data_IF_205597927014
#
_entry.id   IF_205597927014
#
_cell.length_a   1.000
_cell.length_b   1.000
_cell.length_c   1.000
_cell.angle_alpha   90.00
_cell.angle_beta   90.00
_cell.angle_gamma   90.00
#
_symmetry.space_group_name_H-M   'P 1'
#
loop_
_entity.id
_entity.type
_entity.pdbx_description
1 polymer ?
#
# COMPACT_ATOMS: atom_id res chain seq x y z
N UNK A 1 -6.29 -16.52 -2.96
CA UNK A 1 -6.31 -15.34 -1.08
C UNK A 1 -4.57 -15.87 -0.88
N UNK A 2 -3.56 -15.25 -1.13
CA UNK A 2 -2.30 -15.64 -0.88
C UNK A 2 -2.29 -15.10 0.62
N UNK A 3 -2.17 -15.74 1.29
CA UNK A 3 -1.77 -15.63 2.98
C UNK A 3 -0.38 -16.36 3.36
N UNK A 4 0.56 -15.11 2.88
CA UNK A 4 2.04 -15.83 2.88
C UNK A 4 1.95 -15.13 4.50
N UNK A 5 1.66 -16.51 5.43
CA UNK A 5 2.19 -16.94 6.46
C UNK A 5 3.80 -16.49 7.20
N UNK A 6 4.36 -15.57 6.70
CA UNK A 6 5.95 -15.27 7.37
C UNK A 6 5.70 -15.71 8.73
N UNK A 7 6.17 -16.99 9.42
CA UNK A 7 6.23 -17.45 10.91
C UNK A 7 7.88 -17.73 10.68
N UNK A 8 8.68 -16.55 10.48
CA UNK A 8 10.22 -16.30 11.47
C UNK A 8 10.52 -16.51 12.42
N UNK A 9 10.95 -17.89 12.83
CA UNK A 9 12.12 -17.66 14.07
C UNK A 9 12.72 -16.38 14.45
N UNK A 10 12.04 -15.30 15.21
CA UNK A 10 13.01 -14.15 15.47
C UNK A 10 13.38 -14.51 16.93
N UNK A 11 14.59 -14.82 16.75
CA UNK A 11 15.81 -14.76 18.13
C UNK A 11 15.69 -13.67 18.51
N UNK A 12 14.72 -12.80 18.92
CA UNK A 12 14.81 -11.47 19.68
C UNK A 12 16.31 -10.72 19.79
N UNK A 13 17.08 -9.83 19.25
CA UNK A 13 18.13 -9.54 19.74
C UNK A 13 17.87 -7.75 20.75
N UNK A 14 17.59 -8.81 21.71
CA UNK A 14 16.81 -7.98 22.95
C UNK A 14 17.07 -6.62 23.26
N UNK A 15 16.85 -5.39 22.89
CA UNK A 15 17.70 -3.84 23.09
C UNK A 15 17.81 -3.07 22.13
N UNK A 16 17.76 -3.59 20.59
CA UNK A 16 18.09 -2.79 19.28
C UNK A 16 16.05 -1.82 18.84
N UNK A 17 16.63 -0.44 18.53
CA UNK A 17 15.92 -0.28 18.20
C UNK A 17 15.34 -0.47 16.74
N UNK A 18 13.93 -0.62 15.50
CA UNK A 18 13.82 -0.96 14.15
C UNK A 18 14.88 0.09 13.54
N UNK A 19 15.07 1.49 14.51
CA UNK A 19 15.77 2.17 13.27
C UNK A 19 17.79 1.92 13.31
N UNK A 20 17.81 1.10 14.58
CA UNK A 20 19.03 0.75 14.57
C UNK A 20 19.46 -0.72 14.06
N UNK A 21 18.39 -1.65 13.93
CA UNK A 21 18.39 -2.78 13.02
C UNK A 21 18.30 -2.27 11.65
N UNK A 22 17.60 -1.63 11.15
CA UNK A 22 17.58 -1.62 9.58
C UNK A 22 18.50 -0.42 8.80
N UNK A 23 18.75 0.35 9.52
CA UNK A 23 19.76 1.39 8.67
C UNK A 23 21.14 1.53 9.71
N UNK A 24 21.44 1.30 10.89
CA UNK A 24 22.17 1.53 11.44
C UNK A 24 22.76 2.61 12.18
N UNK A 25 22.78 3.38 10.62
CA UNK A 25 23.72 5.15 11.01
C UNK A 25 22.32 5.96 10.55
N UNK A 26 21.84 6.82 11.13
CA UNK A 26 20.83 7.27 10.76
C UNK A 26 21.16 9.00 10.18
N UNK A 27 20.56 9.32 9.03
CA UNK A 27 21.47 10.41 8.45
C UNK A 27 20.50 11.65 7.81
N UNK A 28 19.48 11.89 9.14
CA UNK A 28 18.44 12.94 9.51
C UNK A 28 17.76 13.24 8.22
N UNK A 29 17.90 12.98 6.69
CA UNK A 29 17.29 13.21 5.73
C UNK A 29 16.31 12.34 5.02
N UNK A 30 16.28 10.90 5.44
CA UNK A 30 15.50 10.13 4.73
C UNK A 30 14.52 10.24 5.80
N UNK A 31 12.90 10.36 5.02
CA UNK A 31 11.71 10.40 5.93
C UNK A 31 11.82 8.96 5.81
N UNK A 32 11.94 7.70 5.92
CA UNK A 32 12.00 6.41 6.44
C UNK A 32 12.67 6.16 7.40
N UNK A 33 13.48 7.11 8.42
CA UNK A 33 14.02 6.66 9.33
C UNK A 33 13.27 7.61 10.89
N UNK A 34 12.41 8.56 10.38
CA UNK A 34 11.53 9.33 11.08
C UNK A 34 10.28 8.14 11.25
N UNK A 35 10.01 7.32 10.38
CA UNK A 35 9.13 6.52 10.41
C UNK A 35 9.38 5.10 11.32
N UNK A 36 10.49 5.03 11.08
CA UNK A 36 11.47 3.96 11.79
C UNK A 36 11.26 4.20 13.53
N UNK A 37 11.44 5.06 13.91
CA UNK A 37 11.41 5.92 14.93
C UNK A 37 9.94 6.11 15.49
N UNK A 38 8.78 6.10 14.88
CA UNK A 38 7.78 6.23 14.98
C UNK A 38 6.83 4.53 15.10
N UNK A 39 7.37 3.96 14.46
CA UNK A 39 7.37 2.38 14.95
C UNK A 39 7.75 2.04 15.72
N UNK A 40 9.09 2.37 16.43
CA UNK A 40 9.79 1.80 17.78
C UNK A 40 8.49 2.14 18.99
N UNK A 41 8.05 3.47 18.84
CA UNK A 41 6.62 3.77 19.69
C UNK A 41 6.07 2.77 20.02
N UNK A 42 5.51 2.48 18.90
CA UNK A 42 4.11 1.30 18.72
C UNK A 42 4.33 -0.38 18.53
N UNK A 43 5.45 -0.25 19.05
CA UNK A 43 6.15 -1.91 19.02
C UNK A 43 6.31 -2.73 19.99
N UNK A 44 5.98 -2.49 20.86
CA UNK A 44 5.87 -3.21 22.47
C UNK A 44 3.99 -3.48 22.44
N UNK A 45 4.29 -4.51 23.30
CA UNK A 45 2.77 -5.43 23.56
C UNK A 45 1.90 -4.53 24.13
N UNK A 46 2.28 -2.90 24.92
CA UNK A 46 1.31 -2.13 25.56
C UNK A 46 0.31 -1.97 24.15
N UNK A 47 1.10 -1.37 23.06
CA UNK A 47 -0.39 -0.84 22.04
C UNK A 47 -0.93 -1.73 21.65
N UNK A 48 -0.36 -2.82 21.23
CA UNK A 48 -1.26 -4.22 21.18
C UNK A 48 -2.75 -4.58 22.12
N UNK A 49 -2.19 -4.56 23.05
CA UNK A 49 -3.23 -4.55 24.15
C UNK A 49 -4.42 -4.12 24.23
N UNK A 50 -3.63 -2.14 24.08
CA UNK A 50 -4.78 -1.67 24.14
C UNK A 50 -5.68 -1.43 22.58
N UNK A 51 -4.83 -1.74 21.76
CA UNK A 51 -5.87 -1.74 20.72
C UNK A 51 -6.80 -2.92 20.63
N UNK A 52 -6.68 -3.83 21.17
CA UNK A 52 -7.48 -5.21 21.31
C UNK A 52 -8.73 -4.84 22.60
N UNK A 53 -8.05 -3.97 23.94
CA UNK A 53 -9.23 -3.33 24.53
C UNK A 53 -10.31 -2.72 23.64
N UNK A 54 -10.53 -1.74 22.77
CA UNK A 54 -10.80 -1.18 21.71
C UNK A 54 -11.81 -2.06 21.46
N UNK A 55 -11.40 -3.42 20.42
CA UNK A 55 -12.43 -3.93 19.99
C UNK A 55 -12.80 -5.24 20.29
N UNK A 56 -12.23 -5.33 21.77
CA UNK A 56 -12.55 -6.60 22.97
C UNK A 56 -14.03 -6.26 23.57
N UNK A 57 -14.43 -5.42 23.90
CA UNK A 57 -15.26 -4.68 24.76
C UNK A 57 -14.61 -4.46 26.05
N UNK A 58 -13.66 -3.88 26.25
CA UNK A 58 -13.50 -3.25 27.51
C UNK A 58 -14.17 -2.38 28.10
N UNK A 59 -14.07 -2.30 29.29
CA UNK A 59 -14.85 -1.85 30.58
C UNK A 59 -14.57 -0.15 30.51
N UNK A 60 -14.22 0.27 29.44
CA UNK A 60 -14.53 2.04 29.14
C UNK A 60 -15.05 2.37 27.85
N UNK A 61 -15.44 3.17 27.14
CA UNK A 61 -16.08 3.80 25.80
C UNK A 61 -14.87 4.02 25.17
N UNK A 62 -15.68 3.25 23.62
CA UNK A 62 -14.66 4.03 22.60
C UNK A 62 -13.96 5.08 22.22
N UNK A 63 -14.33 5.84 23.04
CA UNK A 63 -13.70 7.51 22.73
C UNK A 63 -12.61 7.54 23.89
N UNK A 64 -12.58 6.62 24.89
CA UNK A 64 -11.50 7.01 26.43
C UNK A 64 -10.84 6.16 25.99
N UNK A 65 -11.02 4.88 24.99
CA UNK A 65 -9.79 3.99 24.77
C UNK A 65 -8.96 4.61 23.63
N UNK A 66 -9.20 5.43 22.55
CA UNK A 66 -9.18 6.11 21.45
C UNK A 66 -8.17 7.36 22.44
N UNK A 67 -8.66 7.99 23.18
CA UNK A 67 -7.82 9.02 23.55
C UNK A 67 -6.74 8.68 24.38
N UNK A 68 -6.58 7.67 25.18
CA UNK A 68 -5.49 6.61 25.87
C UNK A 68 -4.83 6.36 24.84
N UNK A 69 -5.16 6.11 23.43
CA UNK A 69 -3.95 5.34 22.79
C UNK A 69 -3.25 7.26 22.31
N UNK A 70 -3.98 8.22 21.99
CA UNK A 70 -3.62 9.30 21.19
C UNK A 70 -2.62 10.31 22.47
N UNK A 71 -2.98 9.92 23.85
CA UNK A 71 -2.34 10.55 24.99
C UNK A 71 -0.93 9.99 25.26
N UNK A 72 -0.98 7.89 24.96
CA UNK A 72 0.13 8.01 25.38
C UNK A 72 1.24 7.64 23.73
N UNK A 73 0.77 7.51 22.66
CA UNK A 73 1.72 7.18 21.61
C UNK A 73 1.55 8.96 20.41
N UNK A 74 0.84 9.58 20.89
CA UNK A 74 1.00 11.01 19.74
C UNK A 74 1.89 11.44 19.10
N UNK A 75 3.20 10.83 19.94
CA UNK A 75 4.22 11.58 19.21
C UNK A 75 4.80 10.57 18.26
N UNK A 76 4.49 9.72 18.10
CA UNK A 76 4.62 8.24 16.94
C UNK A 76 3.88 9.28 15.86
N UNK A 77 2.74 9.60 15.77
CA UNK A 77 2.26 10.61 14.83
C UNK A 77 2.86 11.81 14.44
N UNK A 78 3.76 12.49 15.03
CA UNK A 78 4.59 13.91 14.70
C UNK A 78 5.39 13.44 13.56
N UNK A 79 6.17 12.13 14.38
CA UNK A 79 7.22 11.60 13.81
C UNK A 79 7.03 11.33 12.31
N UNK A 80 5.79 10.62 12.25
CA UNK A 80 5.15 10.03 10.63
C UNK A 80 5.04 11.36 10.51
N UNK A 81 4.26 12.87 10.69
CA UNK A 81 4.55 13.83 9.63
C UNK A 81 6.03 14.80 9.42
N UNK A 82 6.23 14.01 10.18
CA UNK A 82 8.09 15.00 9.70
C UNK A 82 8.58 14.46 8.99
N UNK A 83 8.19 12.30 8.54
CA UNK A 83 9.15 11.81 7.33
C UNK A 83 7.91 12.22 6.33
N UNK A 84 7.00 12.70 6.33
CA UNK A 84 6.29 12.32 4.84
C UNK A 84 6.39 13.57 4.45
N UNK A 85 7.37 14.85 5.13
CA UNK A 85 7.83 16.35 5.30
C UNK A 85 9.34 15.87 3.96
N UNK A 86 9.79 14.80 3.89
CA UNK A 86 11.32 14.38 3.73
C UNK A 86 11.22 13.54 2.76
N UNK A 87 11.79 13.47 1.77
CA UNK A 87 12.50 12.24 0.71
C UNK A 87 12.41 11.04 1.51
N UNK A 88 11.54 10.48 1.22
CA UNK A 88 11.59 8.35 1.59
C UNK A 88 12.00 7.52 0.51
N UNK A 89 13.18 6.93 1.25
CA UNK A 89 13.56 6.09 0.15
C UNK A 89 14.08 4.75 1.48
N UNK A 90 13.80 3.38 0.87
CA UNK A 90 14.09 2.67 1.38
C UNK A 90 15.45 2.39 2.09
N UNK A 91 16.60 2.39 3.19
CA UNK A 91 17.61 2.10 3.39
C UNK A 91 18.39 0.69 3.16
N UNK A 92 17.73 -0.54 2.51
CA UNK A 92 18.00 -1.42 2.32
C UNK A 92 19.09 -1.12 1.20
N UNK A 93 19.98 -1.87 0.81
CA UNK A 93 20.83 -1.50 -0.28
C UNK A 93 20.57 -2.85 -1.29
N UNK A 94 19.76 -3.73 -0.83
CA UNK A 94 19.75 -4.77 -1.77
C UNK A 94 18.69 -5.69 -0.88
N UNK A 95 18.04 -6.65 -1.46
CA UNK A 95 17.07 -7.39 -0.90
C UNK A 95 17.60 -9.18 -0.99
N UNK A 96 17.50 -9.91 -0.04
CA UNK A 96 17.95 -10.99 -0.03
C UNK A 96 16.85 -12.08 0.42
N UNK A 97 16.66 -13.36 0.61
CA UNK A 97 15.78 -14.19 0.78
C UNK A 97 15.33 -14.24 2.32
N UNK A 98 16.59 -13.93 3.20
CA UNK A 98 16.41 -13.86 4.48
C UNK A 98 16.31 -12.36 5.28
N UNK A 99 15.99 -11.12 4.00
CA UNK A 99 15.53 -9.82 4.08
C UNK A 99 14.34 -10.29 4.83
N UNK A 100 13.91 -9.64 6.16
CA UNK A 100 13.09 -9.52 7.02
C UNK A 100 12.31 -8.01 6.99
N UNK A 101 11.34 -7.73 7.09
CA UNK A 101 10.34 -6.46 7.13
C UNK A 101 9.95 -6.45 8.62
N UNK A 102 10.29 -6.19 9.80
CA UNK A 102 9.95 -6.27 10.89
C UNK A 102 9.31 -4.93 11.67
N UNK A 103 9.48 -3.80 10.65
CA UNK A 103 8.95 -2.71 10.57
C UNK A 103 7.28 -2.58 10.00
N UNK A 104 7.09 -3.00 9.13
CA UNK A 104 5.70 -3.24 8.59
C UNK A 104 4.50 -3.32 9.35
N UNK A 105 4.42 -4.34 10.12
CA UNK A 105 3.77 -4.91 11.68
C UNK A 105 3.19 -3.62 12.33
N UNK A 106 4.37 -2.81 12.73
CA UNK A 106 4.49 -1.61 13.28
C UNK A 106 4.07 -0.45 12.40
N UNK A 107 4.00 -0.83 11.25
CA UNK A 107 3.63 1.09 10.27
C UNK A 107 2.19 0.63 10.31
N UNK A 108 1.61 -0.68 9.94
CA UNK A 108 0.44 -0.75 10.40
C UNK A 108 -0.71 -0.30 11.42
N UNK A 109 -0.20 -0.58 12.34
CA UNK A 109 -0.03 0.31 13.87
C UNK A 109 -0.23 1.63 14.29
N UNK A 110 0.91 2.34 13.46
CA UNK A 110 0.69 3.41 13.08
C UNK A 110 -0.58 4.01 12.25
N UNK A 111 -0.86 3.56 11.65
CA UNK A 111 -1.96 3.62 10.73
C UNK A 111 -3.30 3.54 11.62
N UNK A 112 -3.43 2.63 12.44
CA UNK A 112 -4.67 2.41 13.13
C UNK A 112 -4.65 3.94 14.32
N UNK A 113 -3.12 3.88 14.57
CA UNK A 113 -2.93 5.26 15.76
C UNK A 113 -3.61 6.59 15.25
N UNK A 114 -3.67 6.95 13.49
CA UNK A 114 -3.71 7.72 12.61
C UNK A 114 -5.76 7.77 13.08
N UNK A 115 -6.16 6.66 12.72
CA UNK A 115 -7.55 6.49 12.48
C UNK A 115 -8.38 6.92 14.21
N UNK A 116 -7.22 6.42 15.00
CA UNK A 116 -7.80 6.71 16.60
C UNK A 116 -7.78 8.01 16.58
N UNK A 117 -6.87 9.19 16.32
CA UNK A 117 -6.55 10.32 16.47
C UNK A 117 -7.85 11.23 15.81
N UNK A 118 -7.71 10.72 14.25
CA UNK A 118 -9.09 11.04 13.84
C UNK A 118 -10.17 11.12 14.47
N UNK A 119 -10.12 10.01 14.77
CA UNK A 119 -11.62 9.80 15.83
C UNK A 119 -11.75 10.86 17.35
N UNK A 120 -10.56 10.75 17.58
CA UNK A 120 -10.90 11.92 18.94
C UNK A 120 -11.10 13.61 18.24
N UNK A 121 -10.20 13.60 17.22
CA UNK A 121 -10.50 15.16 16.97
C UNK A 121 -12.53 15.66 16.02
N UNK A 122 -12.65 14.43 15.67
CA UNK A 122 -14.30 14.66 15.40
C UNK A 122 -15.53 14.42 16.53
N UNK A 123 -14.92 13.63 17.69
CA UNK A 123 -15.75 13.49 18.79
C UNK A 123 -15.58 14.70 19.60
N UNK A 124 -14.42 15.49 20.01
CA UNK A 124 -14.37 17.01 20.41
C UNK A 124 -14.89 18.11 19.07
N UNK A 125 -15.26 17.71 17.76
CA UNK A 125 -15.94 18.70 17.43
C UNK A 125 -14.80 19.21 16.36
N UNK A 126 -13.19 18.88 16.17
CA UNK A 126 -12.19 19.90 15.65
C UNK A 126 -11.98 18.71 13.90
N UNK A 127 -13.03 18.76 13.33
CA UNK A 127 -13.21 17.96 12.31
C UNK A 127 -11.73 18.47 10.79
N UNK A 128 -11.10 19.62 11.28
CA UNK A 128 -10.05 20.20 10.17
C UNK A 128 -8.78 19.28 10.85
N UNK A 129 -8.68 19.23 11.96
CA UNK A 129 -7.11 17.95 12.45
C UNK A 129 -7.84 16.67 12.05
N UNK A 130 -8.92 16.20 12.25
CA UNK A 130 -9.40 14.83 11.79
C UNK A 130 -8.66 14.69 10.22
N UNK A 131 -9.61 15.70 9.52
CA UNK A 131 -9.19 15.18 8.29
C UNK A 131 -7.23 15.84 7.63
N UNK A 132 -7.05 16.29 8.59
CA UNK A 132 -5.43 16.36 8.42
C UNK A 132 -5.25 15.18 9.11
N UNK A 133 -5.33 14.37 10.00
CA UNK A 133 -4.91 13.21 10.21
C UNK A 133 -5.02 12.10 9.11
N UNK A 134 -6.05 12.26 8.48
CA UNK A 134 -6.72 10.95 7.64
C UNK A 134 -5.69 11.20 6.15
N UNK A 135 -5.51 12.68 6.31
CA UNK A 135 -4.72 12.97 4.79
C UNK A 135 -3.01 12.16 5.14
N UNK A 136 -2.71 12.84 6.41
CA UNK A 136 -1.16 12.43 7.03
C UNK A 136 -0.80 11.08 6.91
N UNK A 137 -1.93 10.37 6.89
CA UNK A 137 -2.47 9.17 6.80
C UNK A 137 -2.44 8.24 5.56
N UNK A 138 -2.99 8.96 4.63
CA UNK A 138 -3.20 8.61 3.37
C UNK A 138 -1.58 8.77 2.31
N UNK A 139 -0.88 9.81 2.59
CA UNK A 139 0.54 9.59 2.27
C UNK A 139 1.36 9.00 2.67
N UNK A 140 1.39 8.99 4.33
CA UNK A 140 2.04 7.47 4.71
C UNK A 140 2.02 6.47 4.38
N UNK A 141 0.97 6.27 4.04
CA UNK A 141 0.49 5.08 3.52
C UNK A 141 0.83 4.88 1.96
N UNK A 142 0.85 5.86 1.04
CA UNK A 142 1.54 6.24 -0.28
C UNK A 142 3.10 5.72 -0.13
N UNK A 143 3.77 6.35 0.90
CA UNK A 143 4.77 6.41 1.48
C UNK A 143 6.23 5.45 1.32
N UNK A 144 5.21 4.35 2.26
CA UNK A 144 6.12 2.88 2.60
C UNK A 144 5.90 2.24 1.57
N UNK A 145 5.12 2.48 0.22
CA UNK A 145 4.74 1.54 -1.41
C UNK A 145 6.13 1.69 -1.86
N UNK A 146 7.33 1.43 -1.78
CA UNK A 146 8.41 1.77 -2.03
C UNK A 146 9.03 0.94 -3.24
N UNK A 147 9.02 -0.46 -2.50
CA UNK A 147 10.18 -1.57 -3.09
C UNK A 147 9.76 -2.21 -3.20
N UNK A 148 9.56 -2.87 -2.09
CA UNK A 148 8.50 -4.67 -2.22
C UNK A 148 7.28 -4.78 -2.20
N UNK A 149 6.39 -5.87 -2.87
CA UNK A 149 5.08 -6.07 -2.66
C UNK A 149 4.40 -6.05 -1.83
N UNK A 150 5.01 -6.60 -0.41
CA UNK A 150 4.46 -7.06 1.35
C UNK A 150 4.58 -5.39 1.25
N UNK A 151 5.52 -4.40 1.06
CA UNK A 151 5.29 -2.58 1.22
C UNK A 151 4.38 -2.06 0.98
N UNK A 152 4.28 -2.52 -0.69
CA UNK A 152 2.69 -2.06 -1.28
C UNK A 152 1.70 -2.13 -1.07
N UNK A 153 1.33 -3.85 -0.53
CA UNK A 153 0.51 -4.20 0.54
C UNK A 153 -0.30 -3.43 1.34
N UNK A 154 1.22 -3.27 2.69
CA UNK A 154 0.70 -2.69 3.80
C UNK A 154 0.47 -1.48 3.96
N UNK A 155 0.95 -1.00 2.64
CA UNK A 155 0.93 0.76 2.77
C UNK A 155 -0.34 0.95 2.29
N UNK A 156 -1.35 0.30 1.26
CA UNK A 156 -2.16 -0.03 0.52
C UNK A 156 -3.37 0.02 1.51
N UNK A 157 -3.62 -1.13 2.03
CA UNK A 157 -4.20 -1.66 3.82
C UNK A 157 -4.44 -0.32 4.59
N UNK A 158 -2.89 0.78 4.64
CA UNK A 158 -3.66 2.01 5.35
C UNK A 158 -4.29 2.83 5.07
N UNK A 159 -3.43 3.17 3.80
CA UNK A 159 -4.45 3.92 3.03
C UNK A 159 -6.21 3.62 3.00
N UNK A 160 -6.51 2.66 3.13
CA UNK A 160 -7.79 1.93 3.12
C UNK A 160 -8.52 2.09 4.23
N UNK A 161 -7.80 2.01 5.34
CA UNK A 161 -8.08 2.44 6.49
C UNK A 161 -9.06 3.80 6.83
N UNK A 162 -7.93 4.98 6.03
CA UNK A 162 -8.57 6.26 5.60
C UNK A 162 -9.35 6.35 5.26
N UNK A 163 -9.39 5.50 3.96
CA UNK A 163 -10.96 5.92 2.97
C UNK A 163 -12.14 5.69 3.64
N UNK A 164 -12.14 4.45 4.10
CA UNK A 164 -12.64 4.17 4.98
C UNK A 164 -13.68 4.93 5.93
N UNK A 165 -12.74 6.02 6.41
CA UNK A 165 -12.90 6.67 7.62
C UNK A 165 -14.11 8.15 7.09
N UNK A 166 -13.05 8.27 6.00
CA UNK A 166 -13.59 9.41 5.06
C UNK A 166 -14.92 9.21 4.82
N UNK A 167 -15.27 8.26 4.41
CA UNK A 167 -16.69 7.98 3.63
C UNK A 167 -17.67 7.58 5.20
N UNK A 168 -17.18 6.55 5.96
CA UNK A 168 -17.69 6.59 7.36
C UNK A 168 -18.55 7.93 7.84
N UNK A 169 -17.02 8.84 8.13
CA UNK A 169 -17.50 9.97 8.46
C UNK A 169 -18.07 11.20 7.89
N UNK A 170 -18.19 11.17 6.59
CA UNK A 170 -18.19 12.33 5.95
C UNK A 170 -19.11 13.38 6.20
N UNK A 171 -20.56 13.11 6.89
CA UNK A 171 -21.15 14.52 7.46
C UNK A 171 -20.52 15.27 8.91
N UNK A 172 -19.65 14.84 8.99
CA UNK A 172 -18.88 15.32 10.39
C UNK A 172 -17.59 16.27 9.79
N UNK A 173 -17.05 16.32 8.72
CA UNK A 173 -16.40 17.25 8.47
C UNK A 173 -17.04 18.43 8.03
N UNK A 174 -16.94 19.64 8.49
CA UNK A 174 -16.80 21.33 8.25
C UNK A 174 -15.95 21.05 6.60
N UNK A 175 -16.76 22.47 5.95
CA UNK A 175 -16.35 22.77 4.80
C UNK A 175 -14.36 23.43 4.85
N UNK A 176 -14.29 23.87 5.99
CA UNK A 176 -12.77 23.41 6.14
C UNK A 176 -11.85 22.16 6.26
N UNK A 177 -12.59 21.11 6.60
CA UNK A 177 -11.98 19.88 7.01
C UNK A 177 -11.41 19.48 5.41
N UNK A 178 -12.25 19.89 4.08
CA UNK A 178 -12.11 19.19 2.70
C UNK A 178 -10.64 19.46 2.28
N UNK A 179 -9.87 20.46 2.15
CA UNK A 179 -9.18 20.88 1.72
C UNK A 179 -8.18 20.26 1.67
N UNK A 180 -7.74 19.52 3.35
CA UNK A 180 -6.47 18.75 3.22
C UNK A 180 -6.79 17.24 2.64
N UNK A 181 -7.92 16.65 2.69
CA UNK A 181 -8.49 15.90 2.20
C UNK A 181 -7.86 15.52 0.27
N UNK A 182 -8.55 16.75 -0.10
CA UNK A 182 -8.65 16.76 -1.62
C UNK A 182 -7.02 17.40 -2.28
N UNK A 183 -6.45 18.27 -1.23
CA UNK A 183 -5.09 18.42 -2.02
C UNK A 183 -3.90 17.12 -1.96
N UNK A 184 -4.42 16.74 -0.78
CA UNK A 184 -3.84 15.13 -0.77
C UNK A 184 -4.26 13.70 -1.95
N UNK A 185 -5.19 14.12 -2.24
CA UNK A 185 -5.53 12.83 -3.12
C UNK A 185 -5.71 13.78 -4.30
N UNK A 186 -5.75 14.84 -4.67
CA UNK A 186 -4.80 15.43 -5.80
C UNK A 186 -3.45 15.18 -6.14
N UNK A 187 -2.81 15.75 -5.28
CA UNK A 187 -1.12 15.48 -5.25
C UNK A 187 -0.91 14.16 -5.88
N UNK A 188 -1.10 13.19 -4.60
CA UNK A 188 -1.30 11.77 -5.00
C UNK A 188 -1.57 11.15 -6.34
N UNK A 189 -2.77 11.83 -7.21
CA UNK A 189 -3.28 11.05 -8.26
C UNK A 189 -2.47 11.49 -9.27
N UNK A 190 -1.67 12.47 -9.29
CA UNK A 190 -0.65 12.81 -10.13
C UNK A 190 0.59 12.41 -10.19
N UNK A 191 1.22 11.45 -9.15
CA UNK A 191 2.46 10.69 -9.20
C UNK A 191 2.17 9.80 -9.77
N UNK A 192 3.89 9.24 -9.98
CA UNK A 192 3.54 7.54 -10.83
C UNK A 192 3.20 6.51 -9.84
N UNK A 193 2.70 5.79 -10.13
CA UNK A 193 1.81 4.80 -9.14
C UNK A 193 3.60 4.07 -8.78
N UNK A 194 3.56 3.32 -7.57
CA UNK A 194 4.46 3.03 -7.17
C UNK A 194 4.55 1.17 -7.83
N UNK A 195 3.68 1.09 -7.90
CA UNK A 195 3.84 -0.43 -8.83
C UNK A 195 4.81 -0.66 -9.76
N UNK A 196 5.44 0.74 -10.53
CA UNK A 196 6.31 0.33 -11.58
C UNK A 196 7.59 0.37 -10.75
N UNK A 197 8.10 1.08 -9.82
CA UNK A 197 9.21 0.39 -9.49
C UNK A 197 8.90 -1.16 -8.39
N UNK A 198 8.07 -1.24 -7.63
CA UNK A 198 7.91 -2.21 -7.38
C UNK A 198 8.02 -3.69 -8.04
N UNK A 199 6.97 -3.74 -9.15
CA UNK A 199 7.36 -4.51 -10.24
C UNK A 199 8.85 -4.85 -10.66
N UNK A 200 9.69 -3.59 -10.68
CA UNK A 200 10.77 -3.88 -11.11
C UNK A 200 11.82 -4.82 -10.15
N UNK A 201 11.84 -4.08 -8.91
CA UNK A 201 12.37 -5.16 -7.78
C UNK A 201 12.06 -6.58 -7.69
N UNK A 202 10.84 -6.82 -7.65
CA UNK A 202 10.42 -8.22 -7.60
C UNK A 202 10.58 -8.81 -8.77
N UNK A 203 11.10 -8.31 -10.12
CA UNK A 203 11.79 -8.68 -11.42
C UNK A 203 12.86 -9.19 -11.24
N UNK A 204 13.79 -7.94 -10.74
CA UNK A 204 15.01 -8.11 -10.10
C UNK A 204 15.66 -9.06 -8.84
N UNK A 205 14.84 -8.81 -8.24
CA UNK A 205 14.87 -10.06 -7.10
C UNK A 205 14.63 -11.67 -7.56
N UNK A 206 13.33 -11.81 -8.57
CA UNK A 206 13.32 -13.39 -8.89
C UNK A 206 14.45 -13.91 -9.80
N UNK A 207 15.38 -13.00 -10.54
CA UNK A 207 16.18 -13.14 -11.22
C UNK A 207 17.80 -13.39 -10.42
N UNK A 208 17.53 -12.59 -9.48
CA UNK A 208 19.00 -12.66 -8.26
C UNK A 208 18.62 -14.17 -7.24
N UNK A 209 16.96 -14.39 -7.11
CA UNK A 209 16.66 -15.45 -6.43
C UNK A 209 17.52 -16.99 -7.20
N UNK A 210 17.44 -17.13 -8.36
CA UNK A 210 17.81 -18.01 -9.35
C UNK A 210 18.79 -18.56 -9.20
N UNK A 211 19.60 -17.12 -9.66
CA UNK A 211 21.12 -17.37 -9.92
C UNK A 211 21.66 -18.08 -8.16
N UNK A 212 21.19 -17.20 -7.30
CA UNK A 212 21.98 -17.70 -5.87
C UNK A 212 22.10 -19.19 -5.94
N UNK A 213 20.65 -19.61 -6.20
CA UNK A 213 20.35 -21.08 -6.03
C UNK A 213 20.70 -22.30 -6.72
N UNK A 214 20.97 -22.15 -8.30
CA UNK A 214 22.13 -22.72 -9.05
C UNK A 214 23.19 -22.34 -8.92
N UNK A 215 24.51 -21.23 -8.07
CA UNK A 215 25.03 -21.21 -7.90
C UNK A 215 25.72 -21.97 -6.63
N UNK A 216 24.79 -22.13 -5.96
CA UNK A 216 25.11 -22.99 -4.59
C UNK A 216 25.50 -22.39 -3.42
N UNK A 217 25.12 -20.78 -3.43
CA UNK A 217 25.02 -19.68 -2.76
C UNK A 217 23.80 -19.65 -1.52
N UNK A 218 22.69 -19.82 -2.16
CA UNK A 218 21.63 -20.03 -1.11
C UNK A 218 21.12 -21.82 -0.94
N UNK A 219 20.54 -22.11 -0.35
CA UNK A 219 20.18 -23.39 -0.03
C UNK A 219 18.44 -23.75 -0.20
N UNK A 220 18.10 -24.13 -0.97
CA UNK A 220 16.27 -24.34 -1.49
C UNK A 220 15.56 -24.95 -0.01
N UNK A 221 16.79 -25.77 0.81
CA UNK A 221 16.15 -26.01 2.06
C UNK A 221 16.11 -24.97 3.22
N UNK A 222 16.57 -24.06 2.90
CA UNK A 222 16.27 -22.35 3.88
C UNK A 222 14.61 -21.96 3.86
N UNK A 223 14.00 -22.79 2.79
CA UNK A 223 12.28 -22.27 2.37
C UNK A 223 11.29 -23.25 2.72
N UNK A 224 11.64 -24.12 3.35
CA UNK A 224 10.65 -25.18 4.10
C UNK A 224 8.94 -25.28 4.08
N UNK A 225 8.69 -24.05 3.71
CA UNK A 225 7.28 -23.24 3.72
C UNK A 225 6.96 -22.65 2.48
N UNK A 226 7.96 -22.73 1.69
CA UNK A 226 7.27 -21.87 0.20
C UNK A 226 6.69 -23.22 -0.69
N UNK A 227 5.80 -22.58 -2.05
CA UNK A 227 5.09 -23.63 -2.69
C UNK A 227 6.19 -24.59 -3.48
N UNK A 228 5.91 -25.67 -2.95
CA UNK A 228 7.29 -26.73 -3.07
C UNK A 228 7.02 -27.26 -4.67
N UNK A 229 6.41 -26.88 -5.86
CA UNK A 229 6.15 -26.88 -7.48
C UNK A 229 7.58 -26.04 -7.43
N UNK A 230 7.87 -24.75 -6.99
CA UNK A 230 8.96 -23.90 -7.71
C UNK A 230 10.40 -24.56 -7.50
N UNK A 231 10.00 -25.38 -6.14
CA UNK A 231 11.61 -26.04 -5.45
C UNK A 231 11.85 -26.92 -6.61
N UNK A 232 10.82 -27.74 -6.93
CA UNK A 232 10.79 -29.01 -8.26
C UNK A 232 11.78 -28.64 -9.33
N UNK A 233 10.71 -27.58 -10.15
CA UNK A 233 12.01 -26.95 -11.11
C UNK A 233 13.47 -27.04 -10.60
N UNK A 234 13.38 -25.83 -9.67
CA UNK A 234 14.89 -25.29 -9.32
C UNK A 234 16.02 -26.44 -9.26
N UNK A 235 15.51 -27.63 -8.26
CA UNK A 235 16.50 -28.47 -7.91
C UNK A 235 16.81 -29.69 -8.72
N UNK A 236 16.08 -29.75 -10.12
CA UNK A 236 15.95 -30.53 -11.25
C UNK A 236 17.62 -29.74 -11.75
N UNK A 237 17.09 -28.07 -11.86
CA UNK A 237 18.48 -27.40 -12.87
C UNK A 237 19.61 -27.24 -11.98
N UNK A 238 19.32 -27.54 -10.24
CA UNK A 238 20.39 -27.24 -9.31
C UNK A 238 21.73 -28.42 -10.27
N UNK A 239 21.33 -29.70 -10.00
CA UNK A 239 21.63 -30.72 -10.41
C UNK A 239 22.07 -31.05 -11.71
N UNK A 240 22.02 -29.90 -12.35
CA UNK A 240 21.81 -30.65 -13.86
C UNK A 240 24.19 -29.76 -14.37
N UNK A 241 23.91 -30.13 -15.17
CA UNK A 241 25.06 -29.55 -15.87
C UNK A 241 25.32 -27.96 -16.01
N UNK A 242 26.40 -27.43 -15.76
CA UNK A 242 26.78 -25.86 -15.94
C UNK A 242 25.84 -25.57 -17.53
N UNK A 243 26.62 -25.86 -18.19
CA UNK A 243 25.80 -25.35 -19.61
C UNK A 243 23.84 -25.42 -20.03
N UNK A 244 23.47 -26.45 -19.27
CA UNK A 244 21.89 -26.47 -18.82
C UNK A 244 21.51 -25.33 -17.56
N UNK A 245 22.58 -25.01 -16.60
CA UNK A 245 22.18 -23.68 -15.52
C UNK A 245 21.97 -22.11 -16.24
N UNK A 246 23.01 -22.52 -17.28
CA UNK A 246 22.97 -21.30 -18.24
C UNK A 246 22.18 -21.04 -19.10
N UNK A 247 21.98 -21.83 -19.70
CA UNK A 247 20.64 -22.17 -20.86
C UNK A 247 19.40 -21.69 -19.67
N UNK A 248 18.98 -21.82 -18.52
CA UNK A 248 18.30 -21.78 -18.19
C UNK A 248 18.22 -20.45 -17.12
N UNK A 249 19.02 -19.80 -16.86
CA UNK A 249 19.01 -18.87 -15.99
C UNK A 249 19.06 -17.45 -17.65
N UNK A 250 19.43 -17.76 -18.59
CA UNK A 250 19.32 -17.07 -20.22
C UNK A 250 18.05 -17.00 -20.05
N UNK A 251 16.97 -17.97 -20.42
CA UNK A 251 15.52 -18.35 -20.86
C UNK A 251 14.54 -17.31 -19.81
N UNK A 252 15.22 -17.50 -18.27
CA UNK A 252 14.57 -16.91 -17.19
C UNK A 252 14.82 -15.38 -17.47
N UNK A 253 15.51 -14.94 -17.93
CA UNK A 253 16.29 -13.35 -17.76
C UNK A 253 15.32 -12.80 -19.21
N UNK A 254 15.00 -13.59 -20.51
CA UNK A 254 14.32 -13.34 -21.74
C UNK A 254 13.13 -12.96 -21.25
N UNK A 255 12.54 -13.84 -20.58
CA UNK A 255 11.17 -14.23 -20.79
C UNK A 255 11.24 -12.85 -19.54
N UNK A 256 11.36 -12.90 -18.29
CA UNK A 256 10.67 -11.56 -17.09
C UNK A 256 11.39 -10.13 -17.70
N UNK A 257 12.92 -10.08 -18.53
CA UNK A 257 12.79 -8.95 -19.08
C UNK A 257 11.94 -8.56 -20.36
N UNK A 258 11.30 -9.39 -20.84
CA UNK A 258 10.17 -9.27 -22.23
C UNK A 258 9.22 -9.03 -21.16
N UNK A 259 8.53 -9.53 -20.00
CA UNK A 259 7.45 -9.16 -19.32
C UNK A 259 7.50 -8.24 -18.34
N UNK A 260 8.82 -7.41 -18.43
CA UNK A 260 9.03 -6.41 -17.78
C UNK A 260 9.13 -4.96 -18.53
N UNK A 261 9.12 -5.32 -20.08
CA UNK A 261 8.68 -4.13 -21.07
C UNK A 261 7.36 -4.08 -21.58
N UNK A 262 6.71 -5.28 -21.31
CA UNK A 262 5.23 -4.98 -21.54
C UNK A 262 4.36 -4.56 -20.45
N UNK A 263 5.04 -4.78 -18.85
CA UNK A 263 4.59 -3.74 -17.93
C UNK A 263 5.02 -2.55 -17.99
N UNK A 264 5.97 -1.87 -18.38
CA UNK A 264 6.64 -0.59 -18.51
C UNK A 264 5.92 0.01 -19.65
N UNK A 265 5.45 -0.43 -20.58
CA UNK A 265 4.68 -0.07 -22.06
C UNK A 265 3.42 0.00 -21.10
N UNK A 266 2.98 -0.53 -20.75
CA UNK A 266 1.39 -0.68 -20.37
C UNK A 266 0.99 0.31 -19.16
N UNK A 267 2.13 0.55 -18.14
CA UNK A 267 2.16 1.31 -16.98
C UNK A 267 2.25 2.98 -17.64
N UNK A 268 3.06 3.34 -18.73
CA UNK A 268 2.81 4.72 -19.51
C UNK A 268 1.64 4.86 -19.80
N UNK A 269 0.57 4.07 -20.12
CA UNK A 269 -0.53 4.57 -21.00
C UNK A 269 -1.78 5.40 -19.55
N UNK A 270 -2.74 5.60 -19.85
CA UNK A 270 -3.72 5.60 -18.78
C UNK A 270 -4.20 4.71 -18.37
N UNK A 271 -4.52 4.66 -16.79
CA UNK A 271 -4.97 3.69 -16.53
C UNK A 271 -6.35 2.91 -16.67
N UNK A 272 -7.04 3.58 -16.96
CA UNK A 272 -8.10 3.07 -18.26
C UNK A 272 -7.54 1.61 -19.12
N UNK A 273 -6.45 1.89 -19.62
CA UNK A 273 -6.01 1.76 -20.56
C UNK A 273 -5.15 -0.25 -20.48
N UNK A 274 -4.81 0.24 -19.17
CA UNK A 274 -4.15 -1.25 -18.30
C UNK A 274 -5.02 -1.73 -18.51
N UNK A 275 -4.40 -3.59 -18.74
CA UNK A 275 -4.88 -4.67 -18.85
C UNK A 275 -4.21 -5.65 -17.98
N UNK A 276 -4.91 -7.03 -17.73
CA UNK A 276 -4.66 -8.23 -16.89
C UNK A 276 -3.24 -8.59 -18.35
N UNK A 277 -2.25 -8.99 -17.73
CA UNK A 277 -1.01 -9.21 -18.47
C UNK A 277 -1.30 -10.34 -18.57
N UNK A 278 -1.20 -11.32 -19.60
CA UNK A 278 -0.27 -12.58 -19.12
C UNK A 278 0.83 -13.18 -18.74
N UNK A 279 1.15 -13.49 -17.89
CA UNK A 279 2.32 -14.42 -17.16
C UNK A 279 3.37 -14.66 -18.16
N UNK A 280 5.00 -14.09 -17.92
CA UNK A 280 6.07 -14.61 -18.43
C UNK A 280 5.60 -15.80 -19.04
N UNK A 281 6.13 -15.99 -20.25
CA UNK A 281 6.11 -17.48 -20.95
C UNK A 281 7.61 -17.88 -21.75
N UNK A 282 7.82 -19.06 -21.53
CA UNK A 282 9.15 -19.35 -22.01
C UNK A 282 8.81 -21.17 -22.53
N UNK A 283 9.69 -20.85 -23.46
CA UNK A 283 9.61 -22.23 -24.53
C UNK A 283 10.12 -23.61 -23.91
N UNK A 284 10.96 -23.35 -22.78
CA UNK A 284 11.68 -23.97 -22.35
C UNK A 284 10.84 -24.74 -21.02
N UNK A 285 10.63 -25.94 -20.55
CA UNK A 285 9.35 -26.36 -19.78
C UNK A 285 10.07 -25.90 -18.03
N UNK A 286 11.03 -25.90 -17.92
CA UNK A 286 11.63 -25.74 -16.34
C UNK A 286 11.53 -24.53 -16.31
N UNK A 287 12.26 -23.56 -17.06
CA UNK A 287 11.81 -22.01 -16.61
C UNK A 287 10.46 -21.70 -16.96
N UNK A 288 9.15 -22.34 -17.47
CA UNK A 288 8.01 -22.16 -17.74
C UNK A 288 7.25 -22.91 -16.14
N UNK A 289 7.62 -24.01 -16.13
CA UNK A 289 7.76 -24.35 -14.37
C UNK A 289 7.81 -23.82 -13.57
N UNK A 290 9.07 -23.33 -13.11
CA UNK A 290 9.55 -22.17 -12.35
C UNK A 290 8.51 -20.69 -12.44
N UNK A 291 7.98 -20.36 -13.59
CA UNK A 291 7.64 -18.95 -14.03
C UNK A 291 5.88 -19.41 -13.34
N UNK A 292 5.25 -20.69 -13.94
CA UNK A 292 3.87 -20.97 -13.25
C UNK A 292 3.60 -20.43 -11.57
N UNK A 293 4.56 -20.44 -10.95
CA UNK A 293 4.90 -20.67 -9.30
C UNK A 293 4.91 -19.53 -8.75
N UNK A 294 5.43 -18.18 -9.63
CA UNK A 294 5.85 -17.13 -9.06
C UNK A 294 4.68 -16.02 -8.88
N UNK A 295 4.93 -15.56 -7.64
CA UNK A 295 3.61 -14.20 -7.54
C UNK A 295 2.76 -14.36 -8.54
N UNK A 296 1.99 -13.76 -8.24
CA UNK A 296 0.42 -13.12 -9.36
C UNK A 296 1.32 -11.76 -9.29
N UNK A 297 1.72 -11.15 -10.18
CA UNK A 297 2.37 -9.60 -10.39
C UNK A 297 1.01 -9.01 -10.96
N UNK A 298 0.15 -9.44 -11.59
CA UNK A 298 -1.11 -9.16 -12.02
C UNK A 298 -1.84 -8.54 -11.43
N UNK A 299 -2.09 -9.15 -10.04
CA UNK A 299 -2.80 -8.92 -9.03
C UNK A 299 -2.49 -7.47 -8.25
N UNK A 300 -0.74 -7.08 -8.90
CA UNK A 300 -0.41 -5.79 -8.35
C UNK A 300 -1.16 -4.35 -9.31
N UNK A 301 -1.10 -4.91 -10.39
CA UNK A 301 -1.23 -3.85 -11.02
C UNK A 301 -2.77 -3.70 -11.08
N UNK A 302 -3.86 -4.65 -10.86
CA UNK A 302 -4.78 -4.35 -10.67
C UNK A 302 -5.38 -3.60 -8.98
N UNK A 303 -4.37 -3.67 -8.21
CA UNK A 303 -4.38 -2.72 -6.89
C UNK A 303 -3.94 -1.68 -7.08
N UNK A 304 -3.49 -1.23 -7.64
CA UNK A 304 -2.29 0.09 -8.45
C UNK A 304 -3.06 0.67 -9.11
N UNK A 305 -4.07 0.12 -10.30
CA UNK A 305 -5.50 0.63 -10.43
C UNK A 305 -6.15 1.69 -9.91
N UNK A 306 -6.89 0.56 -8.79
CA UNK A 306 -7.92 0.90 -7.85
C UNK A 306 -7.23 2.11 -6.59
N UNK A 307 -5.84 1.82 -6.55
CA UNK A 307 -5.84 3.03 -5.70
C UNK A 307 -5.68 4.48 -6.26
N UNK A 308 -5.17 4.44 -7.45
CA UNK A 308 -5.42 5.67 -8.51
C UNK A 308 -6.66 6.32 -8.48
N UNK A 309 -7.48 5.46 -9.12
CA UNK A 309 -9.20 5.72 -9.15
C UNK A 309 -9.68 6.09 -7.35
N UNK A 310 -9.06 5.28 -6.48
CA UNK A 310 -9.58 6.21 -5.43
C UNK A 310 -9.36 7.39 -4.98
N UNK A 311 -8.03 7.87 -5.11
CA UNK A 311 -7.50 8.88 -4.86
C UNK A 311 -8.59 10.28 -5.58
N UNK A 312 -8.78 10.06 -6.96
CA UNK A 312 -9.55 10.60 -7.93
C UNK A 312 -10.95 10.47 -7.17
N UNK A 313 -11.61 9.67 -6.19
CA UNK A 313 -12.60 9.76 -6.23
C UNK A 313 -12.81 10.21 -4.54
N UNK A 314 -11.77 10.12 -4.17
CA UNK A 314 -11.87 11.16 -2.42
C UNK A 314 -11.89 12.61 -2.84
N UNK A 315 -11.21 12.74 -4.04
CA UNK A 315 -10.92 14.62 -5.16
C UNK A 315 -12.33 14.90 -4.95
N UNK A 316 -13.20 14.21 -5.58
CA UNK A 316 -14.59 14.12 -6.48
C UNK A 316 -15.86 14.04 -4.84
N UNK A 317 -15.32 13.20 -4.06
CA UNK A 317 -16.19 13.17 -2.60
C UNK A 317 -16.11 14.65 -2.07
N UNK A 318 -15.19 15.18 -1.85
CA UNK A 318 -14.80 16.27 -1.45
C UNK A 318 -15.71 17.18 -2.04
N UNK A 319 -15.63 17.64 -2.94
CA UNK A 319 -16.10 18.15 -3.95
C UNK A 319 -17.96 18.57 -3.82
N UNK A 320 -18.21 16.95 -3.57
CA UNK A 320 -19.61 17.18 -3.35
C UNK A 320 -20.40 17.50 -2.35
N UNK A 321 -19.25 17.27 -0.82
CA UNK A 321 -19.51 18.10 0.22
C UNK A 321 -19.28 19.04 0.24
N UNK A 322 -18.42 19.76 -0.55
CA UNK A 322 -18.42 21.59 -0.39
C UNK A 322 -19.73 21.71 -0.96
N UNK A 323 -20.29 21.39 -1.94
CA UNK A 323 -21.20 21.36 -2.98
C UNK A 323 -22.50 21.40 -1.70
N UNK A 324 -22.54 20.59 -0.98
CA UNK A 324 -23.40 20.44 0.14
C UNK A 324 -23.51 20.91 1.06
N UNK A 325 -22.20 21.65 1.44
CA UNK A 325 -22.13 22.59 2.54
C UNK A 325 -22.48 24.36 2.08
N UNK A 326 -22.70 24.26 0.96
CA UNK A 326 -22.49 25.92 0.12
C UNK A 326 -24.31 25.97 0.01
N UNK A 327 -24.63 24.77 -0.41
CA UNK A 327 -25.89 24.84 -1.06
C UNK A 327 -27.39 24.27 -0.06
N UNK A 328 -26.70 24.11 0.99
CA UNK A 328 -27.50 23.18 1.97
C UNK A 328 -28.51 22.23 1.42
N UNK A 329 -27.50 21.49 -0.13
CA UNK A 329 -28.64 20.32 -0.88
C UNK A 329 -27.79 19.38 -1.49
N UNK A 330 -28.02 18.30 -2.37
CA UNK A 330 -26.79 17.75 -2.56
C UNK A 330 -26.79 18.46 -4.19
N UNK A 331 -25.41 18.08 -5.29
CA UNK A 331 -25.78 18.07 -6.40
C UNK A 331 -26.72 17.60 -7.08
N UNK A 332 -27.55 18.28 -8.14
CA UNK A 332 -28.44 17.35 -8.65
C UNK A 332 -27.61 16.48 -9.70
N UNK A 333 -26.31 16.84 -10.05
CA UNK A 333 -25.50 15.99 -11.27
C UNK A 333 -24.08 16.57 -11.31
N UNK A 334 -22.90 15.14 -11.27
CA UNK A 334 -21.83 16.04 -10.70
C UNK A 334 -21.46 17.06 -11.60
N UNK A 335 -22.12 17.34 -12.90
CA UNK A 335 -21.88 18.73 -13.52
C UNK A 335 -22.66 20.25 -12.87
N UNK A 336 -22.95 19.78 -11.86
CA UNK A 336 -23.30 20.90 -11.55
C UNK A 336 -22.10 21.39 -10.30
N UNK A 337 -20.75 20.56 -10.25
CA UNK A 337 -19.81 20.86 -9.28
C UNK A 337 -18.83 22.17 -9.84
N UNK A 338 -18.43 23.03 -8.83
CA UNK A 338 -17.56 24.04 -9.38
C UNK A 338 -16.55 23.83 -10.05
N UNK A 339 -15.78 22.60 -9.97
CA UNK A 339 -15.06 22.12 -10.99
C UNK A 339 -15.43 20.60 -11.34
N UNK A 340 -16.16 20.95 -12.78
CA UNK A 340 -16.68 19.15 -13.13
C UNK A 340 -15.58 18.29 -13.43
N UNK A 341 -14.01 19.10 -14.05
CA UNK A 341 -12.72 17.83 -13.96
C UNK A 341 -12.79 16.78 -12.81
N UNK A 342 -12.99 17.39 -11.16
CA UNK A 342 -12.99 16.91 -10.58
C UNK A 342 -13.39 15.38 -10.95
N UNK A 343 -14.71 15.40 -10.88
CA UNK A 343 -15.83 14.23 -11.49
C UNK A 343 -15.32 13.57 -12.16
N UNK A 344 -14.21 13.54 -13.38
CA UNK A 344 -14.59 12.77 -14.14
C UNK A 344 -13.69 11.29 -14.11
N UNK A 345 -14.05 10.34 -14.63
CA UNK A 345 -13.63 8.75 -13.95
C UNK A 345 -12.55 8.28 -14.96
N UNK A 346 -11.06 8.08 -14.52
CA UNK A 346 -9.74 8.07 -15.02
C UNK A 346 -10.14 6.46 -15.62
N UNK A 347 -11.23 5.57 -15.54
CA UNK A 347 -11.28 5.30 -16.32
C UNK A 347 -12.61 4.99 -17.28
N UNK A 348 -13.21 6.11 -17.68
CA UNK A 348 -13.95 5.93 -18.66
C UNK A 348 -13.36 7.21 -19.68
N UNK A 349 -14.30 7.70 -20.59
CA UNK A 349 -14.33 9.52 -21.46
C UNK A 349 -15.29 10.51 -20.68
N UNK A 350 -16.54 9.85 -19.71
CA UNK A 350 -17.40 9.99 -18.84
C UNK A 350 -17.23 10.34 -17.26
N UNK A 351 -17.94 11.04 -16.53
CA UNK A 351 -17.91 11.42 -15.27
C UNK A 351 -18.08 10.11 -14.12
N UNK A 352 -17.34 10.01 -13.38
CA UNK A 352 -17.84 8.96 -11.86
C UNK A 352 -19.50 8.50 -11.81
N UNK A 353 -20.08 7.61 -11.53
CA UNK A 353 -21.28 6.92 -10.98
C UNK A 353 -21.65 8.32 -9.66
N UNK A 354 -22.96 8.85 -9.92
CA UNK A 354 -23.19 9.50 -8.56
C UNK A 354 -24.39 9.14 -8.89
N UNK A 355 -24.98 8.11 -7.34
CA UNK A 355 -26.51 8.17 -6.78
C UNK A 355 -26.18 8.48 -5.60
N UNK A 356 -27.36 9.48 -5.44
CA UNK A 356 -28.31 10.23 -4.79
C UNK A 356 -29.12 9.47 -3.78
N UNK A 357 -29.31 9.28 -2.31
CA UNK A 357 -30.06 8.34 -1.42
C UNK A 357 -30.54 9.37 0.09
N UNK A 358 -31.97 10.52 -0.72
CA UNK A 358 -32.22 11.49 0.63
C UNK A 358 -31.25 12.07 0.55
N UNK A 359 -30.13 12.65 1.81
CA UNK A 359 -28.95 13.14 2.11
C UNK A 359 -27.79 12.82 2.27
N UNK A 360 -27.58 11.34 1.29
CA UNK A 360 -26.69 10.35 1.41
C UNK A 360 -26.31 10.41 -0.20
N UNK A 361 -25.13 10.07 -0.53
CA UNK A 361 -24.44 9.89 -2.06
C UNK A 361 -24.05 8.60 -1.65
N UNK A 362 -23.75 7.85 -3.14
CA UNK A 362 -22.41 7.03 -3.57
C UNK A 362 -22.16 7.56 -4.69
N UNK A 363 -20.68 7.76 -4.79
CA UNK A 363 -19.50 7.67 -5.92
C UNK A 363 -19.09 6.71 -6.54
N UNK A 364 -18.66 6.25 -7.09
CA UNK A 364 -18.45 5.28 -8.10
C UNK A 364 -17.71 5.21 -9.28
N UNK A 365 -16.43 4.59 -9.74
CA UNK A 365 -15.93 4.42 -11.39
C UNK A 365 -16.44 3.72 -11.56
N UNK A 366 -16.56 3.32 -12.60
CA UNK A 366 -17.24 2.44 -13.31
C UNK A 366 -16.29 1.32 -13.66
N UNK A 367 -14.90 1.18 -13.57
CA UNK A 367 -13.63 0.68 -13.62
C UNK A 367 -13.67 0.46 -14.80
N UNK A 368 -12.75 -0.84 -15.10
CA UNK A 368 -12.76 -1.76 -16.52
C UNK A 368 -12.30 -3.46 -15.98
N UNK A 369 -12.50 -4.03 -17.37
CA UNK A 369 -12.67 -5.17 -16.88
C UNK A 369 -11.70 -6.01 -16.26
N UNK A 370 -10.36 -5.01 -16.02
CA UNK A 370 -9.12 -5.63 -15.03
C UNK A 370 -9.65 -5.11 -13.30
N UNK A 371 -10.34 -3.82 -13.29
CA UNK A 371 -11.32 -3.43 -11.67
C UNK A 371 -11.96 -4.44 -11.48
N UNK A 372 -12.81 -3.92 -12.21
CA UNK A 372 -14.80 -4.07 -12.01
C UNK A 372 -14.97 -2.42 -11.56
N UNK A 373 -15.80 -2.14 -11.17
CA UNK A 373 -16.32 -1.06 -10.52
C UNK A 373 -15.71 -0.77 -9.01
N UNK A 374 -15.49 0.66 -8.88
CA UNK A 374 -14.28 1.15 -7.72
C UNK A 374 -15.02 2.02 -6.67
N UNK A 375 -15.27 1.79 -5.64
CA UNK A 375 -15.22 2.61 -4.49
C UNK A 375 -14.55 3.25 -3.86
N UNK A 376 -14.77 4.29 -2.86
CA UNK A 376 -13.74 4.68 -2.27
C UNK A 376 -13.27 3.85 -1.10
N UNK A 377 -14.12 2.86 -0.58
CA UNK A 377 -14.06 2.08 0.41
C UNK A 377 -14.10 0.31 0.67
N UNK A 378 -14.26 0.07 -0.30
CA UNK A 378 -14.45 -1.51 -1.23
C UNK A 378 -13.35 -2.37 -1.75
#
# INVERSE_FOLDING_TARGET
>A
MLTLAVVACAVSVQGQTLLERIIGTPTGTNGYEEYLMAADLVSGDAFTKMVESISGGGTGTFLEANLALRDRFGRALELVRSGNAKGVKDPRAAYTLTTEFPELSPFRSLGRLFLADAYVHLAEGRSEAAAKDLADCIEFGRRIQITTTISMLVGSSIQNGAFTEVRRRAIGFSIKALPPLTQVAQKLSALEPPVRTTLRTEIEFIQWFAEEVLSGRASLDDFADADERAFIALRRIQSAPASRKQSFLAGLRSALSGFGERLARMLARPVREWRELSPPESSDPDVQEFLSVMPDLSGLVKRSAVQQVRYRLLAAYCAVLEYKWNHDALPPNLDSLADPGVASDPMSDGLMGYERRGNEFELYSRGSDLTGPIRLSE
#
